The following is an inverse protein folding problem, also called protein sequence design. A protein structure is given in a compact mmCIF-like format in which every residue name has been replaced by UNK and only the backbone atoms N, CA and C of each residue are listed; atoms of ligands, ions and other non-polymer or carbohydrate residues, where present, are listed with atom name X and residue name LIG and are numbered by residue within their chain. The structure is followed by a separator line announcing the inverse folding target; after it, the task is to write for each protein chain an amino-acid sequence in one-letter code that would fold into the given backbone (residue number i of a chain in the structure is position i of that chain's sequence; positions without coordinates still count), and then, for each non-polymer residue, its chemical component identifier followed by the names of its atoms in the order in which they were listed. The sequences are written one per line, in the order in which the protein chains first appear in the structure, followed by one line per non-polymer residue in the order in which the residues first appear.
data_IF_539772693794
#
_entry.id   IF_539772693794
#
_cell.length_a   1.000
_cell.length_b   1.000
_cell.length_c   1.000
_cell.angle_alpha   90.00
_cell.angle_beta   90.00
_cell.angle_gamma   90.00
#
_symmetry.space_group_name_H-M   'P 1'
#
loop_
_entity.id
_entity.type
_entity.pdbx_description
1 polymer ?
#
# COMPACT_ATOMS: atom_id res chain seq x y z
N UNK A 1 -8.67 -9.01 -43.56
CA UNK A 1 -7.80 -8.27 -42.01
C UNK A 1 -8.10 -9.35 -41.03
N UNK A 2 -9.24 -9.95 -40.14
CA UNK A 2 -9.15 -10.49 -38.87
C UNK A 2 -8.58 -11.86 -39.20
N UNK A 3 -8.71 -13.06 -40.06
CA UNK A 3 -7.84 -14.56 -40.69
C UNK A 3 -6.67 -14.07 -40.63
N UNK A 4 -5.91 -13.21 -41.16
CA UNK A 4 -4.72 -13.10 -41.29
C UNK A 4 -3.55 -13.11 -40.02
N UNK A 5 -4.54 -11.98 -39.25
CA UNK A 5 -4.13 -11.83 -37.47
C UNK A 5 -3.80 -13.05 -36.90
N UNK A 6 -4.95 -13.63 -37.17
CA UNK A 6 -5.04 -15.00 -36.38
C UNK A 6 -4.02 -15.90 -36.75
N UNK A 7 -4.24 -16.27 -37.69
CA UNK A 7 -2.87 -17.22 -38.55
C UNK A 7 -1.10 -16.69 -37.88
N UNK A 8 -1.23 -15.37 -38.06
CA UNK A 8 0.15 -14.74 -37.85
C UNK A 8 0.26 -15.03 -35.89
N UNK A 9 -0.50 -14.88 -34.98
CA UNK A 9 -0.95 -14.73 -33.80
C UNK A 9 -0.17 -16.35 -33.27
N UNK A 10 -1.10 -17.35 -33.93
CA UNK A 10 -0.88 -18.89 -33.48
C UNK A 10 0.53 -19.11 -33.87
N UNK A 11 1.02 -18.54 -35.45
CA UNK A 11 2.30 -19.03 -36.22
C UNK A 11 3.31 -18.54 -34.97
N UNK A 12 3.12 -17.24 -34.61
CA UNK A 12 3.98 -16.95 -33.31
C UNK A 12 3.87 -17.57 -32.38
N UNK A 13 2.88 -18.05 -31.46
CA UNK A 13 2.76 -18.53 -29.92
C UNK A 13 2.84 -20.03 -29.96
N UNK A 14 2.79 -20.87 -31.34
CA UNK A 14 3.59 -21.78 -31.60
C UNK A 14 4.83 -22.25 -31.68
N UNK A 15 5.92 -20.94 -32.00
CA UNK A 15 7.04 -21.05 -32.11
C UNK A 15 7.76 -20.30 -30.75
N UNK A 16 6.66 -20.55 -29.84
CA UNK A 16 7.29 -20.17 -28.31
C UNK A 16 7.45 -18.90 -28.23
N UNK A 17 6.92 -17.46 -29.56
CA UNK A 17 7.30 -16.19 -29.52
C UNK A 17 5.64 -15.60 -28.58
N UNK A 18 5.51 -15.70 -27.46
CA UNK A 18 4.00 -15.77 -26.72
C UNK A 18 4.04 -14.40 -26.11
N UNK A 19 5.08 -13.68 -25.88
CA UNK A 19 4.40 -11.93 -25.74
C UNK A 19 4.15 -11.63 -26.61
N UNK A 20 4.99 -11.78 -27.94
CA UNK A 20 4.81 -11.06 -29.76
C UNK A 20 3.25 -11.15 -29.65
N UNK A 21 3.02 -13.00 -29.52
CA UNK A 21 1.53 -13.30 -30.07
C UNK A 21 0.59 -12.30 -28.89
N UNK A 22 0.50 -12.56 -28.02
CA UNK A 22 -0.23 -11.77 -26.81
C UNK A 22 -0.33 -10.52 -27.14
N UNK A 23 0.85 -9.67 -27.63
CA UNK A 23 1.20 -8.20 -27.63
C UNK A 23 0.31 -7.64 -29.40
N UNK A 24 0.40 -8.50 -30.12
CA UNK A 24 -0.36 -8.55 -31.99
C UNK A 24 -1.80 -8.63 -31.58
N UNK A 25 -2.06 -9.80 -30.64
CA UNK A 25 -3.53 -10.30 -30.30
C UNK A 25 -4.15 -8.67 -29.78
N UNK A 26 -3.63 -8.61 -28.36
CA UNK A 26 -4.03 -7.08 -27.78
C UNK A 26 -4.32 -5.90 -28.33
N UNK A 27 -3.05 -5.37 -28.73
CA UNK A 27 -2.82 -3.91 -29.50
C UNK A 27 -2.84 -3.75 -31.00
N UNK A 28 -3.09 -5.21 -31.88
CA UNK A 28 -2.39 -5.24 -33.40
C UNK A 28 -0.91 -4.89 -33.17
N UNK A 29 -0.27 -5.55 -34.80
CA UNK A 29 0.54 -5.39 -35.44
C UNK A 29 1.09 -4.17 -35.60
N UNK A 30 0.78 -3.47 -36.02
CA UNK A 30 1.43 -2.17 -36.69
C UNK A 30 1.39 -1.19 -35.47
N UNK A 31 1.13 -1.38 -34.04
CA UNK A 31 1.42 -0.63 -32.81
C UNK A 31 2.70 -1.06 -32.41
N UNK A 32 2.75 -2.75 -32.12
CA UNK A 32 4.18 -3.37 -31.91
C UNK A 32 5.05 -3.45 -32.73
N UNK A 33 5.04 -3.13 -33.89
CA UNK A 33 6.16 -2.91 -35.00
C UNK A 33 6.45 -1.48 -34.34
N UNK A 34 5.62 -0.40 -34.54
CA UNK A 34 6.08 1.28 -33.96
C UNK A 34 7.14 1.02 -32.72
N UNK A 35 6.59 0.18 -31.93
CA UNK A 35 7.51 0.02 -30.45
C UNK A 35 8.80 -0.35 -30.42
N UNK A 36 8.99 -1.67 -31.30
CA UNK A 36 9.91 -2.63 -31.42
C UNK A 36 10.71 -2.05 -32.18
N UNK A 37 10.20 -1.26 -33.10
CA UNK A 37 11.22 -0.71 -34.36
C UNK A 37 11.73 -1.39 -34.96
N UNK A 38 11.04 -2.94 -35.32
CA UNK A 38 11.11 -3.87 -36.28
C UNK A 38 9.79 -4.37 -37.18
N UNK A 39 9.47 -4.93 -38.11
CA UNK A 39 8.22 -5.36 -38.75
C UNK A 39 8.28 -7.07 -38.74
N UNK A 40 7.14 -6.98 -38.21
CA UNK A 40 6.80 -8.68 -38.08
C UNK A 40 6.25 -8.98 -39.88
N UNK A 41 7.56 -10.33 -40.60
CA UNK A 41 6.12 -10.50 -41.70
C UNK A 41 4.78 -11.39 -41.33
N UNK A 42 3.78 -10.95 -42.48
CA UNK A 42 2.65 -11.60 -41.90
C UNK A 42 2.85 -13.26 -42.48
N UNK A 43 3.86 -13.45 -43.11
CA UNK A 43 4.38 -14.97 -42.97
C UNK A 43 5.85 -15.21 -42.89
N UNK A 44 6.10 -15.08 -41.64
CA UNK A 44 7.54 -14.92 -41.44
C UNK A 44 8.60 -16.77 -41.73
N UNK A 45 9.66 -16.28 -42.07
CA UNK A 45 10.61 -17.10 -42.48
C UNK A 45 11.15 -17.71 -41.16
N UNK A 46 11.94 -19.35 -41.12
CA UNK A 46 12.96 -19.35 -40.10
C UNK A 46 14.23 -18.19 -39.77
N UNK A 47 13.99 -17.64 -40.37
CA UNK A 47 15.31 -16.91 -39.96
C UNK A 47 14.72 -15.19 -39.53
N UNK A 48 13.63 -15.24 -39.82
CA UNK A 48 12.91 -14.56 -39.03
C UNK A 48 12.58 -14.75 -37.87
N UNK A 49 11.87 -16.01 -37.36
CA UNK A 49 11.12 -16.23 -36.39
C UNK A 49 12.56 -16.03 -35.31
N UNK A 50 14.14 -16.20 -36.34
CA UNK A 50 14.94 -16.59 -34.80
C UNK A 50 15.39 -14.82 -34.47
N UNK A 51 15.12 -14.00 -35.69
CA UNK A 51 15.71 -12.76 -35.28
C UNK A 51 14.67 -11.71 -34.06
N UNK A 52 13.22 -12.77 -34.55
CA UNK A 52 11.83 -11.98 -33.47
C UNK A 52 12.13 -12.64 -31.99
N UNK A 53 12.67 -14.18 -31.84
CA UNK A 53 13.04 -14.86 -30.75
C UNK A 53 14.20 -13.67 -29.88
N UNK A 54 15.13 -13.44 -30.60
CA UNK A 54 16.37 -12.33 -29.84
C UNK A 54 15.90 -11.48 -29.63
N UNK A 55 14.93 -11.04 -30.24
CA UNK A 55 14.03 -9.53 -29.78
C UNK A 55 13.26 -9.30 -28.26
N UNK A 56 12.64 -10.76 -28.72
CA UNK A 56 11.45 -11.33 -27.39
C UNK A 56 12.21 -11.66 -26.24
N UNK A 57 13.87 -12.17 -26.03
CA UNK A 57 14.49 -12.43 -25.51
C UNK A 57 14.70 -11.31 -24.94
N UNK A 58 15.52 -9.80 -25.16
CA UNK A 58 15.91 -8.59 -24.45
C UNK A 58 14.69 -7.96 -24.32
N UNK A 59 13.34 -8.12 -24.97
CA UNK A 59 12.63 -7.46 -24.33
C UNK A 59 11.73 -7.98 -22.87
N UNK A 60 11.90 -9.59 -22.67
CA UNK A 60 11.78 -10.54 -21.45
C UNK A 60 12.89 -9.88 -20.31
N UNK A 61 13.70 -9.72 -20.70
CA UNK A 61 15.03 -8.81 -19.80
C UNK A 61 14.51 -7.72 -19.31
N UNK A 62 14.32 -6.66 -20.70
CA UNK A 62 14.37 -5.52 -20.08
C UNK A 62 13.22 -5.36 -19.00
N UNK A 63 12.08 -6.58 -19.33
CA UNK A 63 10.61 -6.24 -18.35
C UNK A 63 11.18 -6.83 -17.06
N UNK A 64 12.01 -7.95 -17.24
CA UNK A 64 12.56 -8.46 -16.20
C UNK A 64 12.96 -7.21 -14.86
N UNK A 65 13.98 -6.82 -15.62
CA UNK A 65 14.73 -5.26 -14.72
C UNK A 65 13.84 -4.36 -14.33
N UNK A 66 12.89 -3.70 -15.40
CA UNK A 66 12.27 -3.06 -14.85
C UNK A 66 10.85 -3.44 -13.92
N UNK A 67 10.86 -4.64 -13.29
CA UNK A 67 10.41 -5.43 -12.50
C UNK A 67 11.30 -5.34 -10.86
N UNK A 68 11.96 -5.81 -11.27
CA UNK A 68 12.95 -5.57 -10.30
C UNK A 68 13.45 -4.29 -9.91
N UNK A 69 13.58 -2.80 -10.41
CA UNK A 69 13.61 -1.73 -10.33
C UNK A 69 12.21 -1.31 -9.45
N UNK A 70 10.83 -1.58 -10.11
CA UNK A 70 9.73 -0.84 -9.37
C UNK A 70 9.65 -1.67 -7.78
N UNK A 71 10.33 -3.01 -7.97
CA UNK A 71 10.04 -3.69 -6.28
C UNK A 71 10.89 -3.16 -5.44
N UNK A 72 12.16 -2.99 -6.11
CA UNK A 72 13.39 -1.84 -5.40
C UNK A 72 12.89 -0.47 -4.75
N UNK A 73 12.20 0.45 -5.67
CA UNK A 73 11.43 1.99 -5.24
C UNK A 73 10.71 1.15 -4.37
N UNK A 74 9.76 0.26 -4.50
CA UNK A 74 8.64 -0.11 -3.41
C UNK A 74 9.14 -0.21 -2.09
N UNK A 75 10.27 -1.28 -2.29
CA UNK A 75 10.65 -1.60 -1.19
C UNK A 75 11.13 -0.39 -0.04
N UNK A 76 12.23 0.46 -0.95
CA UNK A 76 12.55 1.94 -0.45
C UNK A 76 11.71 2.91 0.54
N UNK A 77 10.53 2.92 -0.94
CA UNK A 77 8.99 3.30 -0.14
C UNK A 77 8.59 2.99 1.43
N UNK A 78 8.50 2.12 1.25
CA UNK A 78 8.18 1.19 2.57
C UNK A 78 9.36 1.59 3.75
N UNK A 79 10.17 1.36 3.16
CA UNK A 79 11.87 1.69 4.69
C UNK A 79 11.21 3.47 5.24
N UNK A 80 11.67 3.98 3.96
CA UNK A 80 10.87 5.54 4.19
C UNK A 80 10.00 5.55 4.90
N UNK A 81 8.58 5.73 4.59
CA UNK A 81 7.43 5.18 5.28
C UNK A 81 7.91 5.09 7.08
N UNK A 82 8.52 3.77 6.79
CA UNK A 82 8.83 2.90 8.40
C UNK A 82 9.97 4.07 8.75
N UNK A 83 10.73 4.97 8.61
CA UNK A 83 11.35 5.70 9.02
C UNK A 83 10.52 6.57 9.76
N UNK A 84 9.95 7.68 8.82
CA UNK A 84 8.82 8.42 8.99
C UNK A 84 8.32 8.10 10.01
N UNK A 85 7.70 7.15 10.17
CA UNK A 85 7.04 6.62 11.50
C UNK A 85 7.34 6.28 12.47
N UNK A 86 8.52 5.95 12.65
CA UNK A 86 9.69 6.04 13.78
C UNK A 86 9.60 7.24 14.39
N UNK A 87 10.37 8.55 13.61
CA UNK A 87 10.53 10.19 13.77
C UNK A 87 9.32 10.39 14.45
N UNK A 88 8.34 9.96 13.68
CA UNK A 88 7.01 10.86 14.70
C UNK A 88 6.52 10.18 15.27
N UNK A 89 7.18 8.85 15.78
CA UNK A 89 6.56 8.13 17.23
C UNK A 89 8.03 8.79 18.02
N UNK A 90 9.34 9.09 18.21
CA UNK A 90 10.00 9.22 18.52
C UNK A 90 9.93 10.85 19.00
N UNK A 91 9.40 11.70 18.15
CA UNK A 91 9.04 13.09 18.78
C UNK A 91 7.53 13.01 18.98
N UNK A 92 6.87 12.42 19.07
CA UNK A 92 5.68 12.42 20.19
C UNK A 92 6.33 11.76 21.53
N UNK A 93 7.10 10.87 21.47
CA UNK A 93 7.46 10.34 22.40
C UNK A 93 8.36 11.21 23.68
N UNK A 94 9.36 11.75 23.53
CA UNK A 94 10.35 12.78 23.00
C UNK A 94 9.51 14.37 24.49
N UNK A 95 8.40 14.90 23.00
CA UNK A 95 7.26 15.92 24.14
C UNK A 95 6.79 15.16 25.29
N UNK A 96 6.10 14.22 25.08
CA UNK A 96 5.35 13.37 26.39
C UNK A 96 6.33 13.29 27.53
N UNK A 97 7.75 13.05 27.19
CA UNK A 97 8.76 12.91 28.29
C UNK A 97 8.78 14.50 28.77
N UNK A 98 9.34 15.39 27.99
CA UNK A 98 8.79 16.92 28.54
C UNK A 98 8.55 17.52 29.16
N UNK A 99 6.92 16.89 28.78
CA UNK A 99 5.78 17.34 29.48
C UNK A 99 5.86 16.53 30.71
N UNK A 100 6.17 15.16 31.06
CA UNK A 100 6.28 14.82 32.34
C UNK A 100 7.74 15.19 33.23
N UNK A 101 8.44 15.54 32.72
CA UNK A 101 9.42 16.64 32.98
C UNK A 101 9.57 17.82 33.28
N UNK A 102 8.28 18.65 32.88
CA UNK A 102 8.10 19.98 33.54
C UNK A 102 7.38 19.98 35.29
N UNK A 103 7.64 21.03 35.75
CA UNK A 103 7.15 21.42 36.76
C UNK A 103 5.34 21.78 36.97
N UNK A 104 4.89 21.43 35.96
CA UNK A 104 3.34 21.76 35.72
C UNK A 104 3.09 20.40 36.11
N UNK A 105 1.69 20.73 37.12
CA UNK A 105 1.03 19.65 37.44
C UNK A 105 0.01 19.21 36.52
N UNK A 106 -0.05 20.12 35.49
CA UNK A 106 -1.87 19.89 34.33
C UNK A 106 -0.68 19.05 33.57
N UNK A 107 0.35 19.30 33.10
CA UNK A 107 0.88 18.71 32.03
C UNK A 107 1.01 17.16 32.25
N UNK A 108 1.40 17.18 33.28
CA UNK A 108 1.31 15.78 33.83
C UNK A 108 0.02 15.01 33.88
N UNK A 109 -0.90 15.60 34.38
CA UNK A 109 -2.02 15.09 34.34
C UNK A 109 -2.73 15.08 33.34
N UNK A 110 -2.89 15.86 31.94
CA UNK A 110 -3.71 16.12 31.34
C UNK A 110 -4.13 14.90 30.44
N UNK A 111 -3.12 13.76 30.57
CA UNK A 111 -3.27 12.74 29.52
C UNK A 111 -4.92 12.41 29.77
N UNK A 112 -3.86 11.49 31.32
CA UNK A 112 -5.35 10.90 32.21
C UNK A 112 -6.89 11.94 32.46
N UNK A 113 -6.38 12.83 33.00
CA UNK A 113 -7.47 13.86 33.14
C UNK A 113 -8.37 14.38 31.60
N UNK A 114 -8.12 14.09 30.57
CA UNK A 114 -9.18 14.28 29.38
C UNK A 114 -9.94 12.52 29.22
N UNK A 115 -9.08 11.89 29.53
CA UNK A 115 -9.57 10.49 29.17
C UNK A 115 -10.85 9.92 30.80
N UNK A 116 -10.58 10.45 32.09
CA UNK A 116 -11.39 11.28 33.27
C UNK A 116 -12.76 11.51 32.84
N UNK A 117 -12.15 12.99 32.08
CA UNK A 117 -13.36 13.92 31.48
C UNK A 117 -14.76 13.40 30.75
N UNK A 118 -13.80 12.40 29.44
CA UNK A 118 -14.74 11.85 28.60
C UNK A 118 -15.25 10.82 29.00
N UNK A 119 -14.59 9.75 30.22
CA UNK A 119 -15.90 8.94 30.58
C UNK A 119 -16.82 9.56 31.62
N UNK A 120 -16.65 10.46 32.49
CA UNK A 120 -17.31 10.83 33.26
C UNK A 120 -18.33 11.60 32.60
N UNK A 121 -18.29 12.33 31.22
CA UNK A 121 -19.08 12.98 30.55
C UNK A 121 -20.21 12.01 29.86
N UNK A 122 -19.72 11.03 29.40
CA UNK A 122 -20.58 9.47 28.62
C UNK A 122 -21.49 9.14 29.89
N UNK A 123 -20.98 9.00 31.32
CA UNK A 123 -21.44 8.74 32.44
C UNK A 123 -22.65 9.44 32.53
N UNK A 124 -22.43 10.87 33.14
CA UNK A 124 -23.61 11.57 32.48
C UNK A 124 -24.32 12.14 31.63
N UNK A 125 -24.13 12.01 30.49
CA UNK A 125 -25.15 11.96 29.63
C UNK A 125 -26.07 10.68 29.33
N UNK A 126 -25.27 9.76 29.72
CA UNK A 126 -26.27 8.65 30.22
C UNK A 126 -27.12 8.07 31.15
N UNK A 127 -26.67 8.77 32.22
CA UNK A 127 -27.70 8.64 33.59
C UNK A 127 -28.71 9.92 33.09
N UNK A 128 -28.32 11.06 32.32
CA UNK A 128 -29.75 12.44 32.42
C UNK A 128 -30.47 11.71 31.07
N UNK A 129 -30.25 10.94 30.69
CA UNK A 129 -31.32 10.55 29.58
C UNK A 129 -31.48 9.15 30.27
N UNK A 130 -31.34 8.15 31.02
CA UNK A 130 -32.00 7.28 31.96
C UNK A 130 -32.48 8.18 32.68
N UNK A 131 -32.74 9.52 33.37
CA UNK A 131 -33.54 9.89 34.07
C UNK A 131 -34.68 10.95 33.17
N UNK A 132 -34.38 10.61 31.68
CA UNK A 132 -35.80 11.00 31.08
C UNK A 132 -35.69 12.45 30.50
N UNK A 133 -34.72 13.30 30.80
CA UNK A 133 -34.14 14.53 30.35
C UNK A 133 -33.62 14.38 28.86
N UNK A 134 -34.24 14.92 27.95
CA UNK A 134 -34.37 15.00 26.32
C UNK A 134 -32.61 15.42 26.46
N UNK A 135 -31.79 15.16 25.97
CA UNK A 135 -30.44 15.27 25.72
C UNK A 135 -30.40 15.37 23.65
N UNK A 136 -29.81 16.36 22.90
CA UNK A 136 -29.60 16.52 21.62
C UNK A 136 -28.48 15.21 21.76
N UNK A 137 -29.21 14.38 20.50
CA UNK A 137 -28.64 13.34 20.60
C UNK A 137 -27.09 13.72 19.22
N UNK A 138 -27.34 14.84 18.46
CA UNK A 138 -25.65 15.34 18.23
C UNK A 138 -24.20 15.71 18.69
N UNK A 139 -24.56 16.16 20.48
CA UNK A 139 -23.77 15.78 21.21
C UNK A 139 -23.39 14.58 21.88
N UNK A 140 -24.46 13.64 21.75
CA UNK A 140 -24.04 11.90 22.44
C UNK A 140 -23.56 11.44 21.13
N UNK A 141 -23.88 11.49 20.05
CA UNK A 141 -22.71 11.36 18.75
C UNK A 141 -21.27 11.67 18.66
N UNK A 142 -21.41 12.60 18.72
CA UNK A 142 -19.88 13.95 19.43
C UNK A 142 -19.01 13.17 19.78
N UNK A 143 -19.76 13.16 21.42
CA UNK A 143 -19.05 12.67 22.77
C UNK A 143 -18.40 11.68 22.29
N UNK A 144 -19.27 10.39 21.74
CA UNK A 144 -18.86 9.05 21.25
C UNK A 144 -17.52 9.04 19.98
N UNK A 145 -17.88 9.74 19.21
CA UNK A 145 -16.32 9.93 18.47
C UNK A 145 -15.49 10.47 18.92
N UNK A 146 -15.36 11.16 19.78
CA UNK A 146 -14.17 12.12 20.48
C UNK A 146 -13.47 10.49 21.70
N UNK A 147 -14.79 10.45 21.90
CA UNK A 147 -14.30 8.68 22.84
C UNK A 147 -13.48 7.93 22.34
N UNK A 148 -14.17 7.74 21.61
CA UNK A 148 -13.32 6.46 20.22
C UNK A 148 -11.84 6.57 19.81
N UNK A 149 -11.99 8.30 19.74
CA UNK A 149 -10.28 9.16 19.53
C UNK A 149 -9.33 8.54 20.60
N UNK A 150 -9.88 9.34 21.70
CA UNK A 150 -8.78 9.78 22.73
C UNK A 150 -8.66 7.80 23.70
N UNK A 151 -9.81 7.30 23.60
CA UNK A 151 -9.50 5.92 23.67
C UNK A 151 -8.24 4.96 22.86
N UNK A 152 -8.27 5.10 21.46
CA UNK A 152 -7.43 4.83 20.54
C UNK A 152 -6.30 5.30 20.64
N UNK A 153 -6.35 6.74 21.03
CA UNK A 153 -4.73 7.31 20.86
C UNK A 153 -3.96 7.03 22.83
N UNK A 154 -4.99 6.89 23.50
CA UNK A 154 -4.83 6.14 24.75
C UNK A 154 -3.85 4.55 24.87
N UNK A 155 -4.63 3.86 24.17
CA UNK A 155 -4.79 2.35 24.50
C UNK A 155 -4.15 1.82 22.77
N UNK A 156 -4.35 2.49 21.72
CA UNK A 156 -4.26 1.83 20.21
C UNK A 156 -2.83 2.03 20.10
N UNK A 157 -1.87 3.01 20.62
CA UNK A 157 -0.69 3.12 20.59
C UNK A 157 -0.27 2.08 20.63
N UNK A 158 -0.39 0.61 21.62
CA UNK A 158 0.75 -0.60 21.49
C UNK A 158 -0.16 -1.59 21.19
N UNK A 159 -1.16 -1.27 20.39
CA UNK A 159 -1.91 -1.93 19.49
C UNK A 159 -1.71 -2.15 17.76
N UNK A 160 -1.17 -1.11 17.32
CA UNK A 160 -0.70 -0.55 16.00
C UNK A 160 0.96 -1.08 16.10
N UNK A 161 1.82 -0.80 17.06
CA UNK A 161 3.24 -1.37 17.59
C UNK A 161 2.95 -2.93 17.35
N UNK A 162 2.21 -3.12 17.93
CA UNK A 162 1.97 -5.05 17.74
C UNK A 162 1.86 -5.50 16.49
N UNK A 163 0.73 -4.81 15.78
CA UNK A 163 0.76 -4.91 13.98
C UNK A 163 1.81 -5.33 13.75
N UNK A 164 2.45 -3.72 13.70
CA UNK A 164 3.69 -3.22 13.11
C UNK A 164 4.52 -4.24 12.95
N UNK A 165 5.08 -4.71 14.26
CA UNK A 165 5.99 -5.81 14.56
C UNK A 165 5.63 -7.26 14.31
N UNK A 166 4.70 -8.19 13.59
CA UNK A 166 3.98 -8.89 13.46
C UNK A 166 4.00 -8.82 11.82
N UNK A 167 3.86 -7.52 11.30
CA UNK A 167 4.35 -7.37 9.72
C UNK A 167 5.60 -7.36 9.69
N UNK A 168 6.93 -6.55 10.64
CA UNK A 168 8.19 -6.91 10.19
C UNK A 168 8.70 -8.16 9.89
N UNK A 169 7.95 -8.93 10.97
CA UNK A 169 8.74 -9.98 11.48
C UNK A 169 8.45 -11.52 10.47
N UNK A 170 7.09 -11.29 9.87
CA UNK A 170 6.39 -11.98 8.92
C UNK A 170 7.39 -11.54 7.41
N UNK A 171 8.15 -10.11 7.27
CA UNK A 171 8.95 -10.06 5.93
C UNK A 171 10.10 -10.89 5.74
N UNK A 172 10.83 -10.49 7.28
CA UNK A 172 11.90 -10.90 7.56
C UNK A 172 11.93 -12.78 7.71
N UNK A 173 11.45 -13.56 8.21
CA UNK A 173 11.34 -14.65 7.62
C UNK A 173 10.95 -15.39 6.26
N UNK A 174 10.49 -14.07 5.33
CA UNK A 174 10.58 -14.66 4.09
C UNK A 174 11.85 -14.19 3.07
N UNK A 175 12.85 -13.39 3.66
CA UNK A 175 13.84 -13.16 3.59
C UNK A 175 14.94 -14.64 3.62
N UNK A 176 15.08 -15.05 4.60
CA UNK A 176 15.65 -16.47 4.86
C UNK A 176 15.09 -17.81 4.48
N UNK A 177 13.86 -17.79 3.76
CA UNK A 177 13.76 -18.82 2.98
C UNK A 177 14.08 -19.05 1.31
#
# INVERSE_FOLDING_TARGET
MLPIIASLVQTLAVNGLGLLAGAVQAKGKEFIESKIGARIPDNPSQEDLIKLKQLEIEQEQLLLQYTLKQKELEIEESKLLAEMHRASQENATQRWQSDMGSDSKLSKNIRPGTLVYILTAYLLFALLSAMGIDINEAYVKLLGEWGQLVMLAYFGGRSVEKIFEMRMHGLNKKEEQ
#
